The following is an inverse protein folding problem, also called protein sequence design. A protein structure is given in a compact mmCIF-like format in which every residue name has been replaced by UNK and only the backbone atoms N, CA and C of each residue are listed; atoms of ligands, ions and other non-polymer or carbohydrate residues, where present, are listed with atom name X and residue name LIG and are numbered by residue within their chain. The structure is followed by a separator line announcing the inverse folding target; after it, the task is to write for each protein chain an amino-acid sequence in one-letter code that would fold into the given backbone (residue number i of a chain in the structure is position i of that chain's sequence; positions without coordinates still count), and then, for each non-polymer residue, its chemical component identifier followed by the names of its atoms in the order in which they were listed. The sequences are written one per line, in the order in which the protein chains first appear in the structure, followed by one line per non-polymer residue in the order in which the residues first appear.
data_IF_629581642866
#
_entry.id   IF_629581642866
#
_cell.length_a   1.000
_cell.length_b   1.000
_cell.length_c   1.000
_cell.angle_alpha   90.00
_cell.angle_beta   90.00
_cell.angle_gamma   90.00
#
_symmetry.space_group_name_H-M   'P 1'
#
loop_
_entity.id
_entity.type
_entity.pdbx_description
1 polymer ?
#
# COMPACT_ATOMS: atom_id res chain seq x y z
N UNK A 1 0.84 20.34 9.45
CA UNK A 1 0.26 20.35 8.23
C UNK A 1 1.02 18.99 7.63
N UNK A 2 2.09 18.42 8.26
CA UNK A 2 3.27 17.13 6.98
C UNK A 2 2.12 16.21 7.93
N UNK A 3 2.20 15.81 9.33
CA UNK A 3 1.57 14.45 9.94
C UNK A 3 -0.21 14.75 9.45
N UNK A 4 -0.80 15.55 9.17
CA UNK A 4 -1.64 15.50 8.74
C UNK A 4 -1.88 14.98 7.17
N UNK A 5 -1.11 15.53 6.29
CA UNK A 5 -0.97 15.04 4.94
C UNK A 5 -0.33 13.64 4.90
N UNK A 6 0.13 12.93 5.88
CA UNK A 6 0.97 11.69 6.23
C UNK A 6 -0.48 11.08 6.21
N UNK A 7 -1.05 11.26 7.35
CA UNK A 7 -2.19 10.41 7.43
C UNK A 7 -3.63 10.28 6.61
N UNK A 8 -3.47 11.67 5.87
CA UNK A 8 -4.58 11.72 4.61
C UNK A 8 -4.24 10.59 4.02
N UNK A 9 -2.78 10.64 3.07
CA UNK A 9 -2.16 9.80 2.38
C UNK A 9 -2.09 8.47 2.83
N UNK A 10 -2.12 8.15 4.02
CA UNK A 10 -2.04 6.54 4.17
C UNK A 10 -3.50 6.36 4.51
N UNK A 11 -4.55 6.59 4.65
CA UNK A 11 -6.02 6.60 4.89
C UNK A 11 -6.67 6.20 3.45
N UNK A 12 -5.84 6.87 2.83
CA UNK A 12 -6.45 7.05 1.23
C UNK A 12 -5.87 5.76 0.35
N UNK A 13 -4.43 5.67 0.92
CA UNK A 13 -3.79 4.49 -0.23
C UNK A 13 -4.87 3.14 1.38
N UNK A 14 -4.74 2.73 1.92
CA UNK A 14 -5.71 1.99 2.84
C UNK A 14 -7.12 1.72 2.64
N UNK A 15 -7.54 2.88 1.94
CA UNK A 15 -9.16 2.75 1.42
C UNK A 15 -9.12 2.44 0.04
N UNK A 16 -8.29 2.56 -0.77
CA UNK A 16 -7.75 2.25 -2.14
C UNK A 16 -7.09 1.25 -2.38
N UNK A 17 -6.34 -0.34 -1.48
CA UNK A 17 -5.91 -0.87 -1.29
C UNK A 17 -7.46 -2.20 -0.68
N UNK A 18 -8.41 -1.21 -0.09
CA UNK A 18 -9.64 -2.06 0.00
C UNK A 18 -10.50 -2.34 -0.89
N UNK A 19 -10.43 -0.96 -2.10
CA UNK A 19 -11.48 -1.27 -3.17
C UNK A 19 -10.58 -1.99 -4.03
N UNK A 20 -9.22 -2.24 -4.18
CA UNK A 20 -9.17 -3.19 -4.92
C UNK A 20 -8.92 -4.81 -4.55
N UNK A 21 -9.18 -5.04 -3.41
CA UNK A 21 -9.16 -6.36 -2.85
C UNK A 21 -10.48 -6.37 -2.60
N UNK A 22 -11.83 -5.99 -2.73
CA UNK A 22 -13.09 -6.31 -2.62
C UNK A 22 -14.08 -6.10 -3.97
N UNK A 23 -13.51 -5.13 -4.78
CA UNK A 23 -14.04 -4.68 -5.65
C UNK A 23 -13.16 -5.43 -7.13
N UNK A 24 -13.51 -6.42 -7.31
CA UNK A 24 -13.00 -6.97 -8.70
C UNK A 24 -13.20 -6.28 -10.00
N UNK A 25 -12.16 -5.63 -10.50
CA UNK A 25 -12.47 -4.88 -11.71
C UNK A 25 -11.40 -5.92 -13.10
N UNK A 26 -12.39 -6.10 -13.81
CA UNK A 26 -11.72 -7.42 -14.98
C UNK A 26 -10.96 -7.06 -15.71
N UNK A 27 -10.66 -5.37 -15.81
CA UNK A 27 -9.93 -4.38 -16.54
C UNK A 27 -8.17 -4.53 -16.29
N UNK A 28 -8.09 -4.84 -14.47
CA UNK A 28 -6.94 -4.23 -13.93
C UNK A 28 -6.69 -5.95 -13.22
N UNK A 29 -5.34 -6.01 -13.62
CA UNK A 29 -4.53 -7.20 -12.69
C UNK A 29 -5.42 -7.13 -11.55
N UNK A 30 -5.60 -8.32 -10.67
CA UNK A 30 -6.66 -8.79 -9.61
C UNK A 30 -5.21 -8.23 -8.15
N UNK A 31 -5.47 -7.61 -7.36
CA UNK A 31 -5.09 -7.78 -6.06
C UNK A 31 -4.49 -9.16 -5.69
N UNK A 32 -3.82 -9.56 -6.04
CA UNK A 32 -3.03 -11.19 -5.59
C UNK A 32 -1.80 -11.29 -5.68
N UNK A 33 -1.36 -10.37 -5.72
CA UNK A 33 0.52 -10.00 -5.71
C UNK A 33 0.71 -9.41 -4.27
N UNK A 34 2.16 -10.03 -3.22
CA UNK A 34 2.52 -9.65 -2.18
C UNK A 34 2.36 -8.12 -2.24
N UNK A 35 2.35 -7.13 -3.57
CA UNK A 35 2.53 -5.61 -3.02
C UNK A 35 1.67 -5.20 -3.05
N UNK A 36 0.21 -5.99 -2.85
CA UNK A 36 -0.98 -5.14 -2.64
C UNK A 36 -1.18 -5.06 -1.35
N UNK A 37 -0.76 -6.70 -0.47
CA UNK A 37 -0.44 -6.88 0.43
C UNK A 37 0.55 -5.78 1.39
N UNK A 38 1.58 -5.75 0.80
CA UNK A 38 2.64 -5.02 1.28
C UNK A 38 1.99 -3.62 1.66
N UNK A 39 1.21 -3.16 0.52
CA UNK A 39 1.10 -1.60 0.58
C UNK A 39 -0.13 -1.26 2.03
N UNK A 40 -0.83 -2.39 1.66
CA UNK A 40 -2.20 -2.78 3.15
C UNK A 40 -1.33 -2.24 4.75
N UNK A 41 -0.35 -3.12 4.51
CA UNK A 41 0.92 -3.39 6.09
C UNK A 41 1.50 -2.04 6.05
N UNK A 42 2.07 -1.67 5.36
CA UNK A 42 2.77 -0.09 5.42
C UNK A 42 2.13 0.89 5.67
N UNK A 43 0.98 1.06 5.24
CA UNK A 43 -0.52 2.07 5.12
C UNK A 43 -1.02 1.95 6.93
N UNK A 44 -1.15 0.58 7.09
CA UNK A 44 -1.40 -0.01 8.46
C UNK A 44 -0.78 0.61 9.92
N UNK A 45 0.77 0.14 9.45
CA UNK A 45 1.81 0.38 10.44
C UNK A 45 1.81 2.03 10.83
N UNK A 46 1.97 2.57 9.29
CA UNK A 46 2.07 4.34 9.47
C UNK A 46 0.69 4.99 10.09
N UNK A 47 -0.68 4.98 10.09
CA UNK A 47 -1.43 5.26 10.63
C UNK A 47 -1.30 4.75 12.02
N UNK A 48 -1.16 3.22 12.53
CA UNK A 48 -1.00 3.84 14.00
C UNK A 48 -0.26 4.09 14.63
N UNK A 49 0.81 4.37 14.21
CA UNK A 49 2.21 5.57 14.47
C UNK A 49 1.73 7.04 14.18
N UNK A 50 1.19 7.30 13.00
CA UNK A 50 1.27 8.96 12.48
C UNK A 50 -0.07 9.32 12.93
N UNK A 51 -1.64 8.51 13.57
CA UNK A 51 -2.60 9.06 14.08
C UNK A 51 -2.66 9.72 15.31
N UNK A 52 -1.97 8.39 16.48
CA UNK A 52 -2.36 9.33 17.64
C UNK A 52 -1.43 10.67 17.50
N UNK A 53 0.23 10.30 16.80
CA UNK A 53 0.40 12.12 16.96
C UNK A 53 -0.30 12.72 16.69
N UNK A 54 -1.20 12.41 15.52
CA UNK A 54 -1.98 13.50 15.03
C UNK A 54 -3.05 14.76 15.83
N UNK A 55 -3.37 13.45 16.79
CA UNK A 55 -4.24 13.74 17.67
C UNK A 55 -3.87 14.43 18.60
N UNK A 56 -2.34 14.27 19.14
CA UNK A 56 -2.11 14.48 20.05
C UNK A 56 -1.46 16.35 19.87
N UNK A 57 -0.97 16.05 18.87
CA UNK A 57 -0.55 17.79 18.22
C UNK A 57 -1.59 18.53 18.41
N UNK A 58 -2.76 17.96 17.99
CA UNK A 58 -3.80 18.62 17.31
C UNK A 58 -4.44 19.29 18.98
N UNK A 59 -4.65 18.15 19.84
CA UNK A 59 -4.93 18.85 20.92
C UNK A 59 -4.21 19.55 21.64
N UNK A 60 -2.61 19.21 21.80
CA UNK A 60 -1.75 20.54 22.26
C UNK A 60 -2.03 21.97 21.30
N UNK A 61 -1.92 21.99 19.80
CA UNK A 61 -2.39 23.00 19.38
C UNK A 61 -3.93 23.63 19.87
N UNK A 62 -4.71 23.37 19.97
CA UNK A 62 -6.12 23.54 20.86
C UNK A 62 -6.07 24.16 22.03
N UNK A 63 -5.20 23.22 22.95
CA UNK A 63 -4.89 23.72 24.70
C UNK A 63 -4.15 25.06 24.42
N UNK A 64 -3.20 25.39 23.61
CA UNK A 64 -2.56 26.24 23.66
C UNK A 64 -2.97 27.59 22.96
N UNK A 65 -3.79 27.38 22.22
CA UNK A 65 -4.41 29.06 21.41
C UNK A 65 -5.81 29.02 22.67
N UNK A 66 -6.27 28.10 23.27
CA UNK A 66 -7.16 28.13 23.99
C UNK A 66 -6.71 28.89 25.12
N UNK A 67 -5.94 28.75 26.03
CA UNK A 67 -4.92 29.15 27.04
C UNK A 67 -4.14 30.58 26.63
N UNK A 68 -4.24 31.21 25.55
CA UNK A 68 -3.50 31.97 24.47
C UNK A 68 -4.42 32.42 23.18
N UNK A 69 -4.92 33.55 23.60
CA UNK A 69 -6.10 34.32 22.35
C UNK A 69 -5.52 34.87 21.34
N UNK A 70 -4.41 35.38 21.91
CA UNK A 70 -3.32 36.41 20.94
C UNK A 70 -2.51 35.39 19.80
N UNK A 71 -2.40 33.97 20.29
CA UNK A 71 -1.69 33.01 19.22
C UNK A 71 -2.50 32.68 18.10
N UNK A 72 -4.09 33.25 18.36
CA UNK A 72 -4.89 32.47 17.16
C UNK A 72 -4.39 33.53 16.00
N UNK A 73 -4.03 34.62 16.10
CA UNK A 73 -3.93 35.60 15.33
C UNK A 73 -2.66 35.77 14.41
N UNK A 74 -1.36 35.03 15.15
CA UNK A 74 -0.51 34.69 14.67
C UNK A 74 -0.21 34.18 12.93
N UNK A 75 0.80 35.13 12.07
CA UNK A 75 0.56 35.49 11.02
C UNK A 75 0.87 34.21 10.28
N UNK A 76 2.15 33.42 11.20
CA UNK A 76 2.56 31.91 10.60
C UNK A 76 1.46 30.96 10.69
N UNK A 77 0.75 31.28 11.50
CA UNK A 77 -0.83 30.64 11.78
C UNK A 77 -1.59 30.58 10.26
N UNK A 78 -2.15 31.85 10.30
CA UNK A 78 -3.05 32.00 9.30
C UNK A 78 -2.25 31.58 7.75
N UNK A 79 -1.32 31.90 8.00
CA UNK A 79 -0.22 31.27 6.42
C UNK A 79 -0.77 29.47 6.25
N UNK A 80 -0.24 28.87 7.35
CA UNK A 80 -0.44 27.38 7.32
C UNK A 80 -1.54 26.76 6.91
N UNK A 81 -2.54 27.52 7.46
CA UNK A 81 -4.29 27.76 7.33
C UNK A 81 -4.33 27.64 5.33
N UNK A 82 -3.99 28.72 5.29
CA UNK A 82 -3.70 28.95 3.98
C UNK A 82 -3.56 27.92 3.67
N UNK A 83 -2.19 27.72 3.65
CA UNK A 83 -1.02 26.93 2.43
C UNK A 83 -2.27 25.40 2.38
N UNK A 84 -2.95 25.07 3.77
CA UNK A 84 -3.39 23.56 3.51
C UNK A 84 -5.06 23.57 2.82
N UNK A 85 -5.34 24.65 3.27
CA UNK A 85 -6.69 25.09 2.02
C UNK A 85 -6.37 25.02 0.68
N UNK A 86 -5.13 25.86 0.27
CA UNK A 86 -5.04 25.72 -1.32
C UNK A 86 -4.46 24.36 -1.41
N UNK A 87 -3.74 23.54 -0.69
CA UNK A 87 -3.41 22.17 -1.12
C UNK A 87 -4.25 21.24 -1.55
N UNK A 88 -5.42 21.73 -0.26
CA UNK A 88 -6.79 20.50 -0.14
C UNK A 88 -7.74 20.86 -1.50
N UNK A 89 -7.76 21.98 -2.06
CA UNK A 89 -8.54 22.68 -3.34
C UNK A 89 -7.88 22.00 -4.53
N UNK A 90 -6.33 22.24 -4.25
CA UNK A 90 -5.39 21.34 -5.22
C UNK A 90 -6.04 20.26 -5.53
N UNK A 91 -6.11 19.11 -4.60
CA UNK A 91 -6.30 17.82 -4.72
C UNK A 91 -8.10 17.44 -4.91
N UNK A 92 -8.61 18.53 -4.64
CA UNK A 92 -10.23 18.53 -5.40
C UNK A 92 -9.97 18.56 -6.71
N UNK A 93 -9.83 19.75 -7.02
CA UNK A 93 -9.43 20.14 -8.90
C UNK A 93 -9.15 19.15 -9.27
N UNK A 94 -7.70 18.03 -8.87
CA UNK A 94 -6.81 16.97 -9.55
C UNK A 94 -7.96 16.17 -9.23
N UNK A 95 -8.80 15.74 -8.56
CA UNK A 95 -9.88 14.84 -8.58
C UNK A 95 -10.63 14.65 -9.50
N UNK A 96 -11.17 16.06 -9.76
CA UNK A 96 -12.31 16.17 -10.94
C UNK A 96 -11.55 16.35 -12.26
N UNK A 97 -10.54 16.83 -12.28
CA UNK A 97 -9.85 16.65 -13.98
C UNK A 97 -9.68 14.95 -14.27
N UNK A 98 -9.29 14.17 -13.10
CA UNK A 98 -9.60 12.98 -12.95
C UNK A 98 -10.55 12.03 -14.01
N UNK A 99 -11.74 12.13 -13.29
CA UNK A 99 -13.21 12.31 -12.68
C UNK A 99 -13.17 12.47 -14.65
N UNK A 100 -12.90 13.63 -14.64
CA UNK A 100 -13.63 14.15 -16.08
C UNK A 100 -12.83 13.05 -17.35
N UNK A 101 -11.16 13.24 -17.39
CA UNK A 101 -10.41 12.72 -18.29
C UNK A 101 -10.68 10.78 -18.09
N UNK A 102 -11.22 10.46 -16.83
CA UNK A 102 -11.49 9.10 -16.87
C UNK A 102 -12.53 8.66 -17.58
N UNK A 103 -13.71 9.47 -17.78
CA UNK A 103 -14.85 9.55 -18.20
C UNK A 103 -14.95 9.70 -20.11
N UNK A 104 -13.69 10.72 -20.40
CA UNK A 104 -13.74 10.51 -21.54
C UNK A 104 -12.61 9.64 -22.35
N UNK A 105 -12.22 8.64 -21.72
CA UNK A 105 -10.96 7.27 -22.14
C UNK A 105 -12.54 6.19 -22.30
N UNK A 106 -13.52 6.39 -21.45
CA UNK A 106 -14.31 5.53 -20.67
C UNK A 106 -14.09 4.25 -19.68
N UNK A 107 -12.85 4.84 -18.88
CA UNK A 107 -12.24 3.37 -17.58
C UNK A 107 -13.08 4.05 -16.96
N UNK A 108 -14.69 4.23 -17.23
CA UNK A 108 -15.47 4.56 -15.14
C UNK A 108 -16.01 3.47 -15.15
N UNK A 109 -14.81 2.89 -14.79
CA UNK A 109 -14.82 1.62 -13.69
C UNK A 109 -15.82 1.70 -12.31
N UNK A 110 -16.57 1.08 -11.35
CA UNK A 110 -17.13 1.10 -9.94
C UNK A 110 -15.85 1.34 -8.90
N UNK A 111 -14.55 0.81 -9.22
CA UNK A 111 -13.62 0.71 -9.08
C UNK A 111 -12.87 2.00 -8.49
N UNK A 112 -12.97 2.40 -10.15
CA UNK A 112 -12.35 4.25 -10.14
C UNK A 112 -13.51 5.26 -9.80
N UNK A 113 -14.58 4.93 -9.52
CA UNK A 113 -15.88 6.03 -8.90
C UNK A 113 -15.36 5.95 -7.69
N UNK A 114 -15.09 5.11 -7.00
CA UNK A 114 -15.26 5.00 -5.32
C UNK A 114 -13.92 5.31 -4.85
N UNK A 115 -12.56 5.26 -5.27
CA UNK A 115 -11.15 5.54 -5.36
C UNK A 115 -11.37 7.35 -5.32
N UNK A 116 -12.42 7.91 -6.42
CA UNK A 116 -12.20 9.42 -6.74
C UNK A 116 -13.32 9.94 -5.73
N UNK A 117 -14.58 9.24 -5.07
CA UNK A 117 -15.14 9.69 -3.81
C UNK A 117 -14.33 9.22 -2.24
N UNK A 118 -12.93 8.78 -2.23
CA UNK A 118 -12.49 8.40 -0.98
C UNK A 118 -11.55 9.85 -1.36
N UNK A 119 -10.85 9.87 -2.30
CA UNK A 119 -9.87 11.39 -2.18
C UNK A 119 -11.03 12.34 -1.95
N UNK A 120 -12.22 12.85 -2.75
CA UNK A 120 -13.21 14.04 -2.75
C UNK A 120 -13.67 13.80 -1.28
N UNK A 121 -13.73 13.05 -0.28
CA UNK A 121 -13.97 12.90 1.11
C UNK A 121 -13.26 13.25 1.98
N UNK A 122 -11.69 12.74 1.92
CA UNK A 122 -10.68 12.78 2.57
C UNK A 122 -10.30 14.64 2.58
N UNK A 123 -10.16 15.30 1.00
CA UNK A 123 -9.70 16.23 0.77
C UNK A 123 -10.67 17.30 1.07
N UNK A 124 -12.06 16.84 0.77
CA UNK A 124 -13.49 17.88 1.16
C UNK A 124 -13.40 18.02 2.64
N UNK A 125 -13.18 16.87 3.63
CA UNK A 125 -12.87 17.23 4.99
C UNK A 125 -12.43 17.90 5.97
N UNK A 126 -10.83 18.28 5.28
CA UNK A 126 -9.98 18.96 5.33
C UNK A 126 -9.90 20.45 4.78
N UNK A 127 -10.84 20.41 3.91
CA UNK A 127 -11.21 21.69 3.19
C UNK A 127 -12.30 22.56 4.36
N UNK A 128 -12.94 21.83 4.12
CA UNK A 128 -14.09 22.18 5.29
C UNK A 128 -13.75 22.34 6.98
N UNK A 129 -12.97 21.49 7.07
CA UNK A 129 -12.10 21.69 8.58
C UNK A 129 -11.69 23.15 8.96
N UNK A 130 -10.89 23.34 7.49
CA UNK A 130 -9.52 24.42 7.74
C UNK A 130 -10.51 25.63 7.46
N UNK A 131 -10.92 25.61 6.21
CA UNK A 131 -12.36 26.77 5.91
C UNK A 131 -12.95 27.25 7.22
N UNK A 132 -13.26 26.44 7.99
CA UNK A 132 -14.21 27.21 9.47
C UNK A 132 -13.40 27.72 10.35
N UNK A 133 -11.91 27.07 10.13
CA UNK A 133 -10.70 27.38 10.81
C UNK A 133 -10.71 28.61 11.02
N UNK A 134 -10.24 29.38 9.90
CA UNK A 134 -10.75 30.22 9.18
C UNK A 134 -11.28 31.63 9.43
N UNK A 135 -12.48 31.35 9.59
CA UNK A 135 -13.88 32.18 9.97
C UNK A 135 -14.41 32.32 11.49
N UNK A 136 -13.16 31.62 12.48
CA UNK A 136 -12.96 31.84 13.60
C UNK A 136 -14.41 31.31 14.21
N UNK A 137 -15.52 30.88 13.39
CA UNK A 137 -16.69 30.08 14.21
C UNK A 137 -16.02 29.00 15.22
N UNK A 138 -16.31 29.23 16.30
CA UNK A 138 -16.03 28.44 17.77
C UNK A 138 -16.94 27.04 17.59
N UNK A 139 -18.22 27.05 16.85
CA UNK A 139 -18.85 26.24 16.02
C UNK A 139 -18.16 24.83 15.70
N UNK A 140 -16.72 24.26 15.87
CA UNK A 140 -16.73 23.09 15.93
C UNK A 140 -16.98 21.65 15.99
N UNK A 141 -18.24 21.37 14.58
CA UNK A 141 -19.32 19.83 14.67
C UNK A 141 -17.97 19.20 15.16
N UNK A 142 -18.18 19.01 16.29
CA UNK A 142 -17.74 18.06 17.32
C UNK A 142 -17.59 16.68 16.64
N UNK A 143 -18.94 16.26 15.36
CA UNK A 143 -19.69 15.44 15.10
C UNK A 143 -18.78 15.00 14.00
N UNK A 144 -17.77 16.04 12.92
CA UNK A 144 -16.88 15.98 11.59
C UNK A 144 -15.72 15.56 12.37
N UNK A 145 -15.36 15.86 13.38
CA UNK A 145 -14.16 15.37 13.74
C UNK A 145 -14.17 13.64 14.67
N UNK A 146 -15.24 13.26 15.25
CA UNK A 146 -15.59 12.12 16.24
C UNK A 146 -15.76 11.08 14.63
N UNK A 147 -16.26 11.15 13.34
CA UNK A 147 -17.20 10.64 12.16
C UNK A 147 -15.13 9.95 12.04
N UNK A 148 -14.37 11.45 11.14
CA UNK A 148 -12.97 11.11 10.93
C UNK A 148 -12.43 9.97 11.54
N UNK A 149 -12.62 10.84 12.97
CA UNK A 149 -11.89 8.99 14.09
C UNK A 149 -12.49 8.01 13.78
N UNK A 150 -13.77 7.73 13.47
CA UNK A 150 -14.38 6.33 13.83
C UNK A 150 -13.71 5.43 12.38
N UNK A 151 -13.92 6.88 11.29
CA UNK A 151 -13.39 6.00 9.71
C UNK A 151 -12.08 5.66 10.34
N UNK A 152 -10.96 6.29 10.49
CA UNK A 152 -9.59 5.74 10.82
C UNK A 152 -9.74 4.42 11.68
N UNK A 153 -10.09 4.09 12.57
CA UNK A 153 -10.39 3.16 13.71
C UNK A 153 -10.90 2.00 12.86
N UNK A 154 -12.17 2.15 11.75
CA UNK A 154 -13.09 1.46 11.46
C UNK A 154 -12.18 0.44 10.42
N UNK A 155 -10.77 1.98 9.66
CA UNK A 155 -9.58 1.41 9.02
C UNK A 155 -9.42 0.37 9.25
N UNK A 156 -8.29 0.58 10.23
CA UNK A 156 -7.32 0.02 11.29
C UNK A 156 -8.40 -1.31 11.45
N UNK A 157 -9.10 -1.78 12.15
CA UNK A 157 -9.58 -2.83 12.31
C UNK A 157 -10.06 -3.62 10.84
N UNK A 158 -10.40 -2.99 9.97
CA UNK A 158 -10.79 -3.84 8.86
C UNK A 158 -8.84 -4.48 8.22
N UNK A 159 -7.97 -3.31 8.54
CA UNK A 159 -6.63 -3.93 7.50
C UNK A 159 -6.25 -4.90 8.29
N UNK A 160 -6.46 -4.95 9.91
CA UNK A 160 -5.80 -6.24 10.48
C UNK A 160 -6.91 -7.36 10.29
N UNK A 161 -7.65 -7.36 9.91
CA UNK A 161 -8.69 -8.61 9.25
C UNK A 161 -7.84 -8.86 8.04
N UNK A 162 -7.90 -7.94 7.09
CA UNK A 162 -7.02 -8.06 5.83
C UNK A 162 -5.24 -8.49 5.22
N UNK A 163 -4.96 -7.67 6.52
CA UNK A 163 -3.42 -8.17 6.09
C UNK A 163 -2.75 -9.43 6.88
N UNK A 164 -4.07 -9.91 7.36
CA UNK A 164 -3.22 -11.44 7.60
C UNK A 164 -2.19 -11.66 9.35
N UNK A 165 -2.40 -12.88 9.80
CA UNK A 165 -1.70 -13.24 10.53
C UNK A 165 0.13 -12.98 9.89
N UNK A 166 0.87 -12.44 10.72
CA UNK A 166 2.38 -12.47 11.05
C UNK A 166 2.97 -13.74 10.52
N UNK A 167 2.35 -14.78 11.14
CA UNK A 167 3.07 -16.15 10.72
C UNK A 167 2.24 -16.43 9.71
N UNK A 168 1.05 -16.69 8.83
CA UNK A 168 0.75 -16.87 7.47
C UNK A 168 1.67 -16.32 6.50
N UNK A 169 1.44 -14.50 6.53
CA UNK A 169 2.85 -13.89 5.98
C UNK A 169 4.05 -14.82 6.12
N UNK A 170 4.43 -14.98 7.06
CA UNK A 170 6.00 -15.70 6.91
C UNK A 170 6.61 -17.11 6.00
N UNK A 171 5.15 -17.81 6.04
CA UNK A 171 5.06 -18.81 5.35
C UNK A 171 4.76 -18.82 3.76
N UNK A 172 3.79 -17.56 3.58
CA UNK A 172 3.44 -17.33 2.64
C UNK A 172 4.74 -16.41 1.84
N UNK A 173 5.64 -15.64 2.18
CA UNK A 173 7.24 -15.48 1.76
C UNK A 173 7.90 -16.68 1.57
N UNK A 174 7.59 -17.65 2.23
CA UNK A 174 8.98 -18.75 1.98
C UNK A 174 8.38 -19.72 1.09
N UNK A 175 7.00 -19.88 0.42
CA UNK A 175 6.74 -20.17 -0.29
C UNK A 175 6.85 -19.61 -2.19
N UNK A 176 6.84 -18.13 -1.64
CA UNK A 176 7.13 -17.61 -2.65
C UNK A 176 8.84 -17.52 -2.81
N UNK A 177 9.55 -17.64 -2.34
CA UNK A 177 11.15 -17.67 -2.50
C UNK A 177 11.08 -19.54 -2.95
N UNK A 178 11.05 -20.56 -2.50
CA UNK A 178 10.66 -21.72 -3.21
C UNK A 178 9.73 -21.32 -4.62
N UNK A 179 9.26 -20.65 -5.00
CA UNK A 179 8.88 -20.79 -6.46
C UNK A 179 9.81 -20.01 -7.14
N UNK A 180 10.64 -19.27 -6.57
CA UNK A 180 11.41 -17.95 -7.11
C UNK A 180 12.62 -18.96 -7.43
N UNK A 181 12.99 -19.27 -6.39
CA UNK A 181 14.33 -20.64 -6.46
C UNK A 181 13.92 -21.51 -8.28
N UNK A 182 13.22 -22.45 -7.84
CA UNK A 182 12.65 -23.53 -8.57
C UNK A 182 12.08 -22.49 -10.14
N UNK A 183 11.75 -21.35 -10.36
CA UNK A 183 11.83 -20.90 -11.26
C UNK A 183 13.22 -20.73 -12.33
N UNK A 184 14.48 -19.94 -10.82
CA UNK A 184 15.68 -20.01 -11.42
C UNK A 184 16.22 -21.38 -11.60
N UNK A 185 15.84 -22.38 -10.81
CA UNK A 185 16.70 -23.59 -11.57
C UNK A 185 16.37 -24.19 -12.70
N UNK A 186 14.52 -23.97 -12.89
CA UNK A 186 14.33 -23.66 -14.66
C UNK A 186 15.03 -23.36 -15.56
N UNK A 187 15.18 -21.92 -15.45
CA UNK A 187 16.00 -20.93 -16.05
C UNK A 187 17.40 -21.39 -16.55
N UNK A 188 17.82 -21.98 -15.49
CA UNK A 188 19.06 -22.69 -15.38
C UNK A 188 19.33 -23.92 -16.28
N UNK A 189 18.59 -24.47 -16.25
CA UNK A 189 18.45 -25.91 -16.74
C UNK A 189 17.71 -25.65 -18.14
N UNK A 190 17.02 -24.75 -18.74
CA UNK A 190 16.71 -24.57 -20.37
C UNK A 190 17.28 -23.87 -20.70
N UNK A 191 17.65 -22.32 -20.41
CA UNK A 191 18.63 -21.00 -20.54
C UNK A 191 19.73 -21.56 -20.96
N UNK A 192 20.46 -22.23 -20.22
CA UNK A 192 22.12 -22.30 -20.31
C UNK A 192 22.48 -23.53 -20.29
N UNK A 193 21.93 -24.63 -19.32
CA UNK A 193 22.49 -25.82 -19.33
C UNK A 193 22.06 -26.93 -20.70
N UNK A 194 20.58 -27.18 -21.46
CA UNK A 194 20.17 -27.24 -22.12
C UNK A 194 20.62 -26.45 -23.75
N UNK A 195 20.72 -25.26 -23.39
CA UNK A 195 21.45 -24.60 -24.59
C UNK A 195 22.93 -25.02 -24.50
N UNK A 196 23.89 -25.37 -24.05
CA UNK A 196 25.28 -25.65 -24.19
C UNK A 196 25.52 -26.91 -24.34
N UNK A 197 25.02 -28.36 -23.69
CA UNK A 197 24.91 -29.54 -23.72
C UNK A 197 24.25 -30.01 -24.39
N UNK A 198 22.82 -29.75 -25.18
CA UNK A 198 22.07 -30.27 -26.05
C UNK A 198 20.81 -31.90 -25.19
N UNK A 199 21.80 -31.90 -23.62
CA UNK A 199 21.06 -32.71 -22.82
C UNK A 199 20.55 -32.32 -21.52
N UNK A 200 19.48 -33.12 -20.88
CA UNK A 200 19.52 -32.45 -19.27
C UNK A 200 20.24 -32.51 -18.74
N UNK A 201 20.44 -32.26 -17.28
CA UNK A 201 21.40 -32.60 -16.15
C UNK A 201 21.05 -33.66 -15.53
N UNK A 202 21.76 -34.44 -14.97
CA UNK A 202 21.21 -35.49 -13.94
C UNK A 202 20.92 -35.47 -12.91
N UNK A 203 21.67 -34.47 -12.40
CA UNK A 203 21.56 -34.06 -10.83
C UNK A 203 21.76 -32.61 -10.96
N UNK A 204 21.07 -31.43 -9.96
CA UNK A 204 21.49 -30.39 -9.74
C UNK A 204 22.82 -29.75 -9.49
N UNK A 205 23.72 -30.65 -9.21
CA UNK A 205 25.13 -30.46 -8.60
C UNK A 205 25.65 -29.95 -10.06
N UNK A 206 25.10 -30.65 -11.72
CA UNK A 206 25.33 -30.32 -12.67
C UNK A 206 25.73 -29.46 -12.83
N UNK A 207 24.54 -28.12 -12.92
CA UNK A 207 24.06 -26.28 -13.26
C UNK A 207 25.16 -26.13 -12.38
N UNK A 208 26.09 -26.40 -11.47
CA UNK A 208 26.89 -25.47 -11.11
C UNK A 208 28.03 -25.42 -11.85
N UNK A 209 28.09 -23.78 -12.41
CA UNK A 209 28.81 -23.18 -12.96
C UNK A 209 29.97 -22.32 -12.14
N UNK A 210 31.11 -22.66 -12.41
CA UNK A 210 32.81 -21.31 -12.12
C UNK A 210 32.88 -19.79 -12.73
N UNK A 211 32.12 -20.50 -14.35
CA UNK A 211 32.27 -19.06 -15.08
C UNK A 211 31.19 -18.10 -14.54
N UNK A 212 29.59 -18.75 -14.44
CA UNK A 212 29.28 -17.58 -13.83
C UNK A 212 28.27 -17.45 -12.63
N UNK A 213 29.18 -18.35 -11.54
CA UNK A 213 29.53 -18.45 -10.51
C UNK A 213 27.85 -18.92 -9.90
N UNK A 214 27.02 -19.85 -10.69
CA UNK A 214 25.81 -20.79 -10.50
C UNK A 214 25.78 -21.59 -9.27
N UNK A 215 25.19 -21.38 -8.37
CA UNK A 215 24.50 -22.36 -7.74
C UNK A 215 23.43 -22.59 -7.21
N UNK A 216 22.98 -23.95 -7.48
CA UNK A 216 21.64 -24.22 -7.49
C UNK A 216 20.83 -23.97 -5.82
N UNK A 217 20.08 -23.14 -5.85
CA UNK A 217 19.25 -22.50 -4.61
C UNK A 217 18.88 -23.84 -3.46
N UNK A 218 18.98 -23.54 -2.14
CA UNK A 218 18.41 -24.86 -1.26
C UNK A 218 17.00 -24.29 -0.86
N UNK A 219 16.33 -24.84 -0.31
CA UNK A 219 15.12 -24.65 0.06
C UNK A 219 15.28 -24.35 1.82
N UNK A 220 14.76 -22.63 1.78
CA UNK A 220 15.13 -21.74 3.04
C UNK A 220 14.65 -22.62 4.38
N UNK A 221 13.93 -23.22 3.91
CA UNK A 221 12.93 -23.91 5.31
C UNK A 221 13.97 -24.65 5.92
N UNK A 222 14.03 -26.01 5.37
CA UNK A 222 14.64 -27.50 5.39
C UNK A 222 15.95 -27.25 5.29
N UNK A 223 16.64 -26.57 4.49
CA UNK A 223 18.51 -26.22 4.09
C UNK A 223 18.50 -27.16 3.28
N UNK A 224 17.52 -28.24 2.50
CA UNK A 224 17.91 -29.17 1.86
C UNK A 224 17.85 -28.46 0.22
N UNK A 225 18.39 -29.33 -0.81
CA UNK A 225 18.35 -29.18 -2.42
C UNK A 225 16.96 -29.96 -2.59
N UNK A 226 16.55 -28.91 -3.61
CA UNK A 226 15.11 -29.05 -3.56
C UNK A 226 15.53 -30.29 -4.62
N UNK A 227 14.13 -31.47 -4.81
CA UNK A 227 13.91 -32.44 -6.06
C UNK A 227 14.04 -32.28 -7.04
N UNK A 228 14.81 -32.65 -7.84
CA UNK A 228 15.05 -32.85 -9.21
C UNK A 228 14.57 -34.41 -9.99
N UNK A 229 14.08 -34.98 -10.73
CA UNK A 229 13.81 -36.08 -11.36
C UNK A 229 13.50 -36.05 -12.99
N UNK A 230 14.60 -36.66 -13.70
CA UNK A 230 14.67 -36.47 -14.80
C UNK A 230 13.67 -37.61 -15.38
N UNK A 231 12.37 -37.23 -16.21
CA UNK A 231 11.50 -38.18 -16.33
C UNK A 231 11.67 -38.78 -18.02
N UNK A 232 12.36 -38.10 -18.91
CA UNK A 232 12.68 -38.24 -20.25
C UNK A 232 13.28 -37.68 -20.79
N UNK A 233 14.07 -38.03 -21.88
CA UNK A 233 15.25 -36.37 -22.39
C UNK A 233 14.78 -35.70 -22.74
N UNK A 234 13.89 -35.07 -22.58
CA UNK A 234 13.22 -33.76 -22.77
C UNK A 234 12.29 -33.48 -21.67
N UNK A 235 12.15 -34.08 -20.63
CA UNK A 235 11.21 -33.83 -19.84
C UNK A 235 11.51 -33.69 -18.35
N UNK A 236 11.63 -32.83 -17.45
CA UNK A 236 11.96 -33.15 -15.91
C UNK A 236 10.76 -32.51 -14.89
N UNK A 237 10.88 -32.61 -13.50
CA UNK A 237 10.07 -32.28 -12.39
C UNK A 237 10.73 -31.88 -11.58
N UNK A 238 10.66 -30.84 -10.91
CA UNK A 238 11.32 -30.06 -9.40
C UNK A 238 10.35 -29.69 -8.80
N UNK A 239 10.47 -30.33 -7.64
CA UNK A 239 9.63 -30.37 -6.27
C UNK A 239 10.16 -29.70 -4.86
N UNK A 240 9.68 -28.91 -4.25
CA UNK A 240 10.53 -27.85 -3.04
C UNK A 240 9.17 -28.64 -1.64
#
# INVERSE_FOLDING_TARGET
VVVLAMSAANVGTLLFQYINLYVPDLTLPACTGTWCQDAIRWSLASIIVVFPVLLWAWRFLQRDVAANPVKADARVRRWLLYLTLFVAGGFIIGDFVSLIYGWLQGDLTIQFALKVLIVFYIAGTIFYYFLKALHLQTGYSKAVGWVAVAVVIVSIVVGFISAGSPFRVRLEKQDERRVGDLQTIQNQIVSVYWQSKGQLPQTLEDLKDSINGFVSPIDPKTRLPYEYIRKSQLSFLLCA
#
